data_IF_856265198676
#
_entry.id   IF_856265198676
#
_cell.length_a   1.000
_cell.length_b   1.000
_cell.length_c   1.000
_cell.angle_alpha   90.00
_cell.angle_beta   90.00
_cell.angle_gamma   90.00
#
_symmetry.space_group_name_H-M   'P 1'
#
loop_
_entity.id
_entity.type
_entity.pdbx_description
1 polymer ?
#
# COMPACT_ATOMS: atom_id res chain seq x y z
N UNK A 1 17.38 -0.82 -2.11
CA UNK A 1 16.26 -0.25 -1.77
C UNK A 1 16.26 1.30 -1.47
N UNK A 2 15.49 1.85 -1.99
CA UNK A 2 15.12 3.63 -1.68
C UNK A 2 14.13 4.08 -0.89
N UNK A 3 14.04 3.78 0.53
CA UNK A 3 13.10 3.78 1.27
C UNK A 3 12.91 5.97 1.06
N UNK A 4 11.45 6.06 1.19
CA UNK A 4 10.75 7.56 0.91
C UNK A 4 9.66 7.76 2.09
N UNK A 5 10.27 8.24 3.06
CA UNK A 5 9.00 9.67 4.10
C UNK A 5 7.67 9.97 3.42
N UNK A 6 7.37 9.48 2.27
CA UNK A 6 6.48 10.08 1.33
C UNK A 6 5.46 9.32 0.52
N UNK A 7 4.08 9.09 0.51
CA UNK A 7 3.55 8.01 -0.78
C UNK A 7 2.46 9.26 -1.08
N UNK A 8 2.33 8.75 -2.52
CA UNK A 8 0.94 9.25 -2.86
C UNK A 8 0.15 8.26 -3.25
N UNK A 9 -1.18 8.67 -3.37
CA UNK A 9 -2.61 7.40 -3.57
C UNK A 9 -2.16 6.51 -4.55
N UNK A 10 -2.46 5.59 -4.84
CA UNK A 10 -2.16 4.47 -5.49
C UNK A 10 -0.96 3.58 -5.05
N UNK A 11 0.05 4.31 -4.29
CA UNK A 11 1.29 3.38 -3.82
C UNK A 11 1.30 2.39 -2.98
N UNK A 12 1.72 1.21 -4.18
CA UNK A 12 1.88 0.10 -2.94
C UNK A 12 3.46 -0.29 -2.47
N UNK A 13 3.53 -0.81 -0.97
CA UNK A 13 4.84 0.07 -0.50
C UNK A 13 5.37 -1.25 0.44
N UNK A 14 6.41 -1.37 0.56
CA UNK A 14 6.69 -2.15 2.17
C UNK A 14 7.13 -1.58 3.26
N UNK A 15 6.63 -2.09 4.62
CA UNK A 15 6.85 -1.03 5.81
C UNK A 15 7.98 -2.32 6.07
N UNK A 16 9.52 -1.87 6.10
CA UNK A 16 10.45 -3.13 6.81
C UNK A 16 10.27 -3.22 8.55
N UNK A 17 9.92 -2.13 9.04
CA UNK A 17 10.34 -2.05 10.96
C UNK A 17 9.12 -2.86 11.19
N UNK A 18 7.79 -3.06 10.41
CA UNK A 18 6.41 -3.51 11.09
C UNK A 18 6.03 -4.99 9.93
N UNK A 19 6.98 -5.65 9.11
CA UNK A 19 7.14 -6.45 8.22
C UNK A 19 5.79 -6.11 7.78
N UNK A 20 5.44 -4.80 7.10
CA UNK A 20 4.12 -4.79 6.79
C UNK A 20 3.79 -4.04 5.46
N UNK A 21 2.67 -4.91 4.43
CA UNK A 21 2.20 -4.58 3.63
C UNK A 21 1.45 -3.16 3.56
N UNK A 22 1.87 -2.40 3.00
CA UNK A 22 1.05 -0.99 2.41
C UNK A 22 0.58 -0.52 1.59
N UNK A 23 -0.90 -0.39 1.86
CA UNK A 23 -1.48 0.28 0.48
C UNK A 23 -2.17 1.59 0.56
N UNK A 24 -1.14 2.75 0.30
CA UNK A 24 -1.72 4.40 0.47
C UNK A 24 -2.68 4.62 -0.60
N UNK A 25 -4.05 4.76 -0.34
CA UNK A 25 -5.16 4.95 -1.23
C UNK A 25 -5.63 6.48 -0.95
N UNK A 26 -5.32 7.13 -0.20
CA UNK A 26 -5.97 8.18 -0.22
C UNK A 26 -4.22 9.41 0.69
N UNK A 27 -5.11 10.48 1.29
CA UNK A 27 -4.04 11.80 1.66
C UNK A 27 -3.04 11.19 3.15
N UNK A 28 -3.17 9.87 3.33
CA UNK A 28 -2.87 9.19 4.62
C UNK A 28 -1.33 9.08 4.40
N UNK A 29 -0.15 9.54 5.41
CA UNK A 29 1.47 9.68 4.95
C UNK A 29 2.04 8.08 5.75
N UNK A 30 3.04 7.37 5.15
CA UNK A 30 3.86 6.53 6.19
C UNK A 30 4.12 7.03 7.38
N UNK A 31 3.91 6.24 8.35
CA UNK A 31 4.29 6.64 10.00
C UNK A 31 6.09 7.19 9.88
N UNK A 32 6.83 5.73 9.07
CA UNK A 32 8.36 6.26 9.06
C UNK A 32 8.92 5.75 7.26
N UNK A 33 9.71 5.84 7.12
CA UNK A 33 10.42 5.73 5.32
C UNK A 33 9.84 4.43 5.15
N UNK A 34 9.31 4.12 3.96
CA UNK A 34 8.63 2.76 3.12
C UNK A 34 9.31 2.57 2.03
N UNK A 35 9.52 1.26 1.28
CA UNK A 35 9.96 1.27 0.16
C UNK A 35 8.87 1.09 -1.02
N UNK A 36 8.41 1.88 -1.89
CA UNK A 36 7.94 1.68 -2.83
C UNK A 36 8.24 0.76 -4.07
N UNK A 37 7.03 -0.70 -4.02
CA UNK A 37 7.12 -1.79 -4.43
C UNK A 37 6.11 -2.00 -5.78
N UNK A 38 5.21 -1.01 -5.96
CA UNK A 38 4.64 -1.12 -6.93
C UNK A 38 3.15 0.23 -7.17
N UNK A 39 2.46 0.27 -8.07
CA UNK A 39 1.11 0.65 -7.97
C UNK A 39 0.03 0.44 -7.96
N UNK A 40 -1.05 0.56 -7.73
CA UNK A 40 -2.49 -0.25 -7.83
C UNK A 40 -2.91 0.58 -9.00
N UNK A 41 -3.31 -0.45 -10.15
CA UNK A 41 -3.26 0.13 -11.43
C UNK A 41 -4.90 0.58 -11.56
N UNK A 42 -5.43 -0.49 -10.87
CA UNK A 42 -7.31 -0.30 -10.89
C UNK A 42 -8.25 -0.25 -9.53
N UNK A 43 -9.42 -0.28 -9.58
CA UNK A 43 -10.26 -0.14 -8.24
C UNK A 43 -9.46 0.43 -6.62
N UNK A 44 -8.77 1.57 -7.41
CA UNK A 44 -8.10 2.50 -5.87
C UNK A 44 -9.37 2.57 -4.77
N UNK A 45 -10.38 3.35 -5.56
CA UNK A 45 -11.84 3.52 -4.61
C UNK A 45 -12.06 2.38 -3.66
N UNK A 46 -11.84 1.16 -4.21
CA UNK A 46 -12.45 0.25 -3.05
C UNK A 46 -12.02 0.01 -1.47
N UNK A 47 -10.96 0.79 -1.68
CA UNK A 47 -10.56 0.92 -0.34
C UNK A 47 -11.02 1.79 0.42
N UNK A 48 -11.98 2.75 0.31
CA UNK A 48 -12.59 3.84 0.79
C UNK A 48 -13.60 3.13 1.77
N UNK A 49 -14.17 1.88 1.53
CA UNK A 49 -15.13 1.04 2.14
C UNK A 49 -14.70 -0.08 2.99
N UNK A 50 -13.52 -0.10 3.59
CA UNK A 50 -12.99 -1.53 3.95
C UNK A 50 -13.00 -0.99 5.52
N UNK A 51 -13.22 -1.92 5.95
CA UNK A 51 -13.14 -1.73 7.80
C UNK A 51 -11.64 -2.71 8.22
N UNK A 52 -11.56 -2.06 9.50
CA UNK A 52 -10.62 -2.89 10.21
C UNK A 52 -10.72 -4.44 10.33
N UNK A 53 -9.84 -5.32 10.42
CA UNK A 53 -10.43 -6.68 10.43
C UNK A 53 -10.70 -7.19 8.80
N UNK A 54 -10.93 -6.17 7.98
CA UNK A 54 -11.15 -7.08 6.09
C UNK A 54 -10.21 -7.90 6.33
N UNK A 55 -10.49 -9.36 5.25
CA UNK A 55 -9.65 -10.26 5.16
C UNK A 55 -8.85 -9.60 3.38
N UNK A 56 -7.89 -9.26 3.80
CA UNK A 56 -6.70 -8.97 2.15
C UNK A 56 -6.53 -10.38 1.91
N UNK A 57 -6.42 -10.76 0.12
CA UNK A 57 -5.63 -11.54 -0.01
C UNK A 57 -4.73 -11.21 -1.60
N UNK A 58 -4.02 -11.28 -1.38
CA UNK A 58 -2.72 -11.38 -2.24
C UNK A 58 -2.44 -12.61 -3.16
N UNK A 59 -2.95 -12.29 -4.22
CA UNK A 59 -2.84 -13.38 -5.61
C UNK A 59 -1.23 -12.87 -6.47
N UNK A 60 -0.76 -13.55 -7.13
CA UNK A 60 -0.05 -13.38 -8.21
C UNK A 60 -1.40 -13.27 -9.52
N UNK A 61 -0.76 -11.73 -10.27
CA UNK A 61 -1.61 -11.61 -11.12
C UNK A 61 -0.87 -12.47 -12.50
N UNK A 62 -2.32 -12.56 -13.31
CA UNK A 62 -1.95 -13.37 -14.53
C UNK A 62 -1.48 -12.83 -15.41
N UNK A 63 -0.20 -12.76 -16.61
CA UNK A 63 0.39 -11.65 -16.91
C UNK A 63 -0.23 -10.94 -18.28
#
# INVERSE_FOLDING_TARGET
>A
ENPSPQAEAGDVSYWTPGSAFCIFYGSSQPYSAVNHIGKVVRGLDIFFGIEDGDRIILRRGEP
#
